data_IF_835071578285
#
_entry.id   IF_835071578285
#
_cell.length_a   1.000
_cell.length_b   1.000
_cell.length_c   1.000
_cell.angle_alpha   90.00
_cell.angle_beta   90.00
_cell.angle_gamma   90.00
#
_symmetry.space_group_name_H-M   'P 1'
#
loop_
_entity.id
_entity.type
_entity.pdbx_description
1 polymer ?
#
# COMPACT_ATOMS: atom_id res chain seq x y z
N UNK A 1 -3.62 0.08 -0.78
CA UNK A 1 -3.86 1.53 -0.86
C UNK A 1 -3.23 2.46 -1.24
N UNK A 2 -2.98 3.57 -2.52
CA UNK A 2 -2.42 4.75 -2.92
C UNK A 2 -3.25 5.90 -3.01
N UNK A 3 -2.29 6.58 -2.38
CA UNK A 3 -3.27 8.16 -2.32
C UNK A 3 -2.33 9.11 -3.49
N UNK A 4 -3.54 9.26 -4.44
CA UNK A 4 -3.05 10.15 -5.36
C UNK A 4 -3.84 11.45 -5.41
N UNK A 5 -3.33 12.47 -6.21
CA UNK A 5 -3.88 13.41 -7.24
C UNK A 5 -4.32 13.61 -8.80
N UNK A 6 -5.75 14.18 -9.37
CA UNK A 6 -5.75 13.84 -10.30
C UNK A 6 -4.81 15.22 -10.99
N UNK A 7 -3.87 15.50 -11.76
CA UNK A 7 -3.24 16.71 -12.22
C UNK A 7 -4.20 16.81 -13.72
N UNK A 8 -4.35 18.38 -13.55
CA UNK A 8 -5.00 18.84 -14.58
C UNK A 8 -3.60 19.13 -15.41
N UNK A 9 -4.52 19.19 -16.72
CA UNK A 9 -3.81 18.77 -18.01
C UNK A 9 -2.68 18.18 -17.93
N UNK A 10 -2.08 16.59 -18.20
CA UNK A 10 -1.50 16.04 -17.53
C UNK A 10 -0.44 15.78 -19.53
N UNK A 11 0.64 16.05 -18.95
CA UNK A 11 1.85 16.12 -19.88
C UNK A 11 1.44 14.86 -20.99
N UNK A 12 1.83 14.66 -22.25
CA UNK A 12 1.43 13.70 -22.89
C UNK A 12 2.55 12.72 -22.44
N UNK A 13 1.56 11.33 -23.09
CA UNK A 13 2.55 10.09 -22.04
C UNK A 13 2.71 9.90 -20.44
N UNK A 14 2.18 10.96 -19.48
CA UNK A 14 1.92 10.76 -18.25
C UNK A 14 1.01 10.34 -18.12
N UNK A 15 1.12 9.99 -16.79
CA UNK A 15 -0.20 9.10 -15.90
C UNK A 15 -0.97 10.25 -15.34
N UNK A 16 -2.79 10.04 -15.77
CA UNK A 16 -3.41 10.99 -15.35
C UNK A 16 -3.59 11.43 -13.79
N UNK A 17 -2.99 10.45 -12.89
CA UNK A 17 -3.00 10.98 -11.28
C UNK A 17 -1.67 10.95 -11.06
N UNK A 18 -1.21 11.64 -10.18
CA UNK A 18 0.25 11.80 -9.43
C UNK A 18 -0.03 11.73 -7.89
N UNK A 19 0.59 10.17 -8.00
CA UNK A 19 0.88 9.30 -6.27
C UNK A 19 1.98 9.92 -5.74
N UNK A 20 1.41 10.20 -4.60
CA UNK A 20 2.17 10.25 -3.01
C UNK A 20 2.92 9.50 -2.33
N UNK A 21 1.81 8.78 -1.70
CA UNK A 21 1.97 7.36 -0.83
C UNK A 21 0.98 6.20 -1.10
N UNK A 22 1.62 5.56 -0.65
CA UNK A 22 1.50 4.08 -0.62
C UNK A 22 1.68 3.72 0.50
N UNK A 23 0.28 2.10 1.19
CA UNK A 23 0.56 1.95 2.11
C UNK A 23 -0.41 -0.01 1.83
N UNK A 24 0.49 -0.90 2.19
CA UNK A 24 0.04 -2.18 2.19
C UNK A 24 0.23 -2.54 3.15
N UNK A 25 -1.07 -3.42 3.64
CA UNK A 25 -1.49 -4.17 4.84
C UNK A 25 -1.55 -6.06 4.01
N UNK A 26 -0.63 -7.16 4.93
CA UNK A 26 -1.35 -7.96 4.87
C UNK A 26 -2.83 -8.06 5.49
N UNK A 27 -3.36 -8.96 5.10
CA UNK A 27 -4.98 -9.25 5.28
C UNK A 27 -4.81 -11.05 5.28
N UNK A 28 -5.87 -11.02 6.01
CA UNK A 28 -6.18 -12.82 6.10
C UNK A 28 -7.30 -13.21 4.90
N UNK A 29 -7.44 -12.91 4.95
CA UNK A 29 -8.41 -13.08 3.69
C UNK A 29 -9.32 -11.79 3.12
N UNK A 30 -9.98 -11.78 1.96
CA UNK A 30 -10.21 -11.20 0.88
C UNK A 30 -11.89 -10.80 1.03
N UNK A 31 -12.47 -10.94 2.60
CA UNK A 31 -13.61 -10.55 3.03
C UNK A 31 -14.19 -9.42 3.53
N UNK A 32 -15.69 -8.90 2.89
CA UNK A 32 -15.96 -7.29 3.19
C UNK A 32 -15.37 -7.30 4.34
N UNK A 33 -15.70 -7.59 5.73
CA UNK A 33 -15.47 -7.55 6.54
C UNK A 33 -14.29 -7.16 7.23
N UNK A 34 -13.56 -7.95 6.49
CA UNK A 34 -11.55 -7.57 6.90
C UNK A 34 -11.45 -6.06 6.12
N UNK A 35 -11.59 -6.19 4.86
CA UNK A 35 -11.53 -4.98 4.01
C UNK A 35 -12.39 -3.75 4.61
N UNK A 36 -13.31 -3.81 4.77
CA UNK A 36 -14.07 -2.59 5.97
C UNK A 36 -13.62 -2.41 7.00
N UNK A 37 -13.04 -3.19 7.75
CA UNK A 37 -12.14 -2.63 8.76
C UNK A 37 -10.75 -2.37 8.91
N UNK A 38 -10.39 -2.92 7.70
CA UNK A 38 -9.04 -2.25 7.53
C UNK A 38 -8.72 -1.02 6.74
N UNK A 39 -10.24 -0.80 6.07
CA UNK A 39 -10.37 0.98 5.76
C UNK A 39 -10.51 1.49 6.90
N UNK A 40 -11.51 1.32 7.55
CA UNK A 40 -11.98 2.11 9.01
C UNK A 40 -10.69 2.53 9.85
N UNK A 41 -9.90 1.49 9.75
CA UNK A 41 -8.18 1.71 10.61
C UNK A 41 -7.47 2.60 9.99
N UNK A 42 -7.19 2.92 8.92
CA UNK A 42 -6.17 3.43 7.74
C UNK A 42 -6.27 4.06 6.86
N UNK A 43 -8.14 4.63 6.65
CA UNK A 43 -8.47 5.61 5.52
C UNK A 43 -9.22 6.58 6.55
N UNK A 44 -9.33 7.81 6.47
CA UNK A 44 -10.20 8.83 6.97
C UNK A 44 -11.13 8.79 6.50
N UNK A 45 -12.42 9.08 6.89
CA UNK A 45 -14.05 9.23 6.49
C UNK A 45 -14.24 9.77 5.30
N UNK A 46 -13.32 11.08 5.60
CA UNK A 46 -13.71 12.17 4.72
C UNK A 46 -12.90 11.74 3.08
N UNK A 47 -12.20 10.41 2.95
CA UNK A 47 -11.43 10.15 1.72
C UNK A 47 -12.73 9.89 0.90
N UNK A 48 -12.17 9.95 -0.36
CA UNK A 48 -12.60 9.27 -1.63
C UNK A 48 -12.36 8.22 -2.12
N UNK A 49 -12.76 7.18 -2.46
CA UNK A 49 -11.79 5.91 -2.87
C UNK A 49 -12.78 5.68 -4.01
N UNK A 50 -11.72 5.26 -5.02
CA UNK A 50 -12.12 4.31 -6.56
C UNK A 50 -11.36 3.21 -6.50
N UNK A 51 -12.31 2.25 -6.85
CA UNK A 51 -11.67 0.56 -6.99
C UNK A 51 -12.22 -0.37 -8.11
N UNK A 52 -11.57 -1.31 -8.07
CA UNK A 52 -11.88 -2.02 -9.17
C UNK A 52 -13.90 -2.99 -8.67
N UNK A 53 -14.27 -3.30 -9.36
CA UNK A 53 -15.86 -3.48 -8.63
C UNK A 53 -16.26 -5.10 -8.36
N UNK A 54 -14.98 -5.23 -6.88
CA UNK A 54 -14.97 -6.74 -5.71
C UNK A 54 -15.85 -6.56 -5.24
N UNK A 55 -16.73 -7.78 -5.09
CA UNK A 55 -17.95 -7.71 -4.16
C UNK A 55 -17.23 -7.49 -2.80
N UNK A 56 -15.93 -7.67 -2.33
CA UNK A 56 -15.41 -7.44 -1.34
C UNK A 56 -15.09 -6.01 -0.87
N UNK A 57 -15.58 -4.87 -1.54
CA UNK A 57 -15.86 -3.69 -1.37
C UNK A 57 -17.50 -2.87 -1.20
N UNK A 58 -18.18 -3.66 -1.57
CA UNK A 58 -19.61 -3.78 -0.58
C UNK A 58 -20.00 -2.78 -0.03
N UNK A 59 -19.28 -2.77 1.06
CA UNK A 59 -19.58 -2.42 2.45
C UNK A 59 -18.80 -0.56 2.53
N UNK A 60 -18.09 -0.30 1.81
CA UNK A 60 -17.04 0.82 1.77
C UNK A 60 -17.95 2.22 1.61
N UNK A 61 -18.86 1.93 1.07
CA UNK A 61 -19.55 3.29 0.50
C UNK A 61 -20.16 4.15 1.83
N UNK A 62 -20.57 3.04 2.70
CA UNK A 62 -20.83 3.39 4.46
C UNK A 62 -20.09 3.93 5.30
N UNK A 63 -18.47 4.17 4.69
CA UNK A 63 -17.45 4.54 5.67
C UNK A 63 -16.83 5.54 4.98
N UNK A 64 -16.68 6.04 4.09
CA UNK A 64 -15.88 7.06 3.63
C UNK A 64 -16.85 8.19 2.90
N UNK A 65 -16.57 9.03 2.47
CA UNK A 65 -17.42 10.38 1.20
C UNK A 65 -17.84 9.85 0.52
N UNK A 66 -16.85 9.39 -0.37
CA UNK A 66 -17.20 8.50 -1.99
C UNK A 66 -16.98 7.53 -2.10
N UNK A 67 -17.39 6.46 -2.44
CA UNK A 67 -16.88 5.49 -3.21
C UNK A 67 -16.91 4.96 -4.62
N UNK A 68 -16.37 5.28 -5.79
CA UNK A 68 -16.37 4.85 -6.75
C UNK A 68 -15.87 3.34 -7.31
N UNK A 69 -16.85 2.48 -7.62
CA UNK A 69 -16.81 0.80 -7.62
C UNK A 69 -16.80 1.48 -9.27
N UNK A 70 -15.95 0.49 -10.39
CA UNK A 70 -15.72 0.49 -11.75
C UNK A 70 -15.62 -1.42 -11.80
N UNK A 71 -16.27 -1.73 -12.95
CA UNK A 71 -15.95 -2.60 -13.88
C UNK A 71 -14.59 -2.41 -14.54
N UNK A 72 -13.86 -2.79 -14.48
CA UNK A 72 -12.34 -2.36 -14.86
C UNK A 72 -11.86 -3.89 -16.15
N UNK A 73 -12.03 -3.24 -17.13
CA UNK A 73 -11.39 -4.49 -18.17
C UNK A 73 -9.68 -4.25 -18.06
N UNK A 74 -9.09 -5.70 -18.13
CA UNK A 74 -7.23 -5.84 -17.71
C UNK A 74 -7.13 -4.72 -18.79
N UNK A 75 -7.42 -4.13 -20.15
CA UNK A 75 -6.87 -3.22 -21.17
C UNK A 75 -6.77 -1.73 -20.60
N UNK A 76 -7.83 -1.43 -19.56
CA UNK A 76 -8.53 -0.45 -18.79
C UNK A 76 -7.99 -0.36 -17.65
N UNK A 77 -7.39 -1.39 -16.64
CA UNK A 77 -6.75 -0.95 -15.50
C UNK A 77 -5.61 -0.18 -15.45
N UNK A 78 -4.81 0.26 -16.19
CA UNK A 78 -3.49 0.90 -16.47
C UNK A 78 -4.11 2.42 -16.42
N UNK A 79 -5.35 2.51 -17.05
CA UNK A 79 -5.73 3.71 -17.24
C UNK A 79 -6.58 4.35 -15.61
N UNK A 80 -7.25 3.38 -15.32
CA UNK A 80 -8.23 3.32 -13.81
C UNK A 80 -7.58 3.94 -12.60
N UNK A 81 -6.80 2.96 -12.45
CA UNK A 81 -6.11 2.30 -11.51
C UNK A 81 -4.63 2.44 -11.42
N UNK A 82 -3.69 3.50 -12.07
CA UNK A 82 -2.70 3.32 -12.49
C UNK A 82 -1.75 2.83 -11.79
N UNK A 83 -1.49 3.54 -10.64
CA UNK A 83 -0.68 3.37 -8.77
C UNK A 83 -0.78 1.72 -8.54
N UNK A 84 -1.83 1.85 -8.77
CA UNK A 84 -2.10 0.49 -7.47
C UNK A 84 -1.66 -0.42 -8.46
N UNK A 85 -1.77 -0.56 -9.38
CA UNK A 85 -1.43 -2.00 -10.26
C UNK A 85 0.83 -1.85 -10.70
N UNK A 86 0.87 -0.34 -10.98
CA UNK A 86 2.44 -0.45 -11.20
C UNK A 86 3.20 -0.93 -9.56
N UNK A 87 2.42 -0.23 -8.69
CA UNK A 87 2.91 -0.39 -7.41
C UNK A 87 2.80 -2.05 -7.00
N UNK A 88 1.79 -2.44 -7.41
CA UNK A 88 1.70 -4.04 -6.68
C UNK A 88 2.88 -4.79 -8.28
N UNK A 89 2.76 -4.13 -9.27
CA UNK A 89 4.23 -5.13 -10.00
C UNK A 89 5.58 -5.07 -9.49
N UNK A 90 5.41 -3.88 -9.00
CA UNK A 90 7.15 -3.01 -8.66
C UNK A 90 7.18 -3.55 -7.16
N UNK A 91 6.63 -3.98 -6.12
CA UNK A 91 6.20 -4.66 -5.42
C UNK A 91 6.46 -6.01 -5.39
N UNK A 92 6.20 -6.98 -6.48
CA UNK A 92 6.39 -8.47 -6.21
C UNK A 92 7.72 -8.32 -7.19
N UNK A 93 8.13 -8.09 -7.99
CA UNK A 93 9.63 -7.48 -8.23
C UNK A 93 10.90 -7.49 -7.41
N UNK A 94 10.22 -6.20 -6.83
CA UNK A 94 11.62 -6.01 -5.04
C UNK A 94 11.66 -7.80 -4.50
N UNK A 95 10.53 -8.07 -4.12
CA UNK A 95 10.51 -9.06 -3.40
C UNK A 95 11.17 -10.35 -3.53
N UNK A 96 11.08 -10.87 -5.03
CA UNK A 96 11.56 -11.61 -5.64
C UNK A 96 12.79 -11.42 -6.13
N UNK A 97 13.53 -10.03 -6.44
CA UNK A 97 14.79 -9.55 -6.62
C UNK A 97 15.71 -9.34 -5.32
N UNK A 98 15.28 -9.14 -3.70
CA UNK A 98 15.80 -8.72 -2.82
C UNK A 98 15.79 -9.86 -1.50
N UNK A 99 14.90 -10.85 -2.19
CA UNK A 99 15.03 -11.63 -0.35
C UNK A 99 15.33 -12.99 -1.42
N UNK A 100 16.26 -13.51 -0.61
CA UNK A 100 16.14 -15.00 -0.94
C UNK A 100 15.61 -15.50 0.31
N UNK A 101 14.26 -16.14 0.05
CA UNK A 101 13.48 -16.95 0.78
C UNK A 101 13.02 -16.38 1.54
N UNK A 102 11.40 -15.26 0.87
CA UNK A 102 10.78 -14.93 1.95
C UNK A 102 9.95 -15.76 3.07
N UNK A 103 10.02 -15.05 4.50
CA UNK A 103 8.63 -15.35 5.32
C UNK A 103 7.91 -14.99 5.35
N UNK A 104 6.60 -15.48 5.05
CA UNK A 104 4.99 -14.85 5.62
C UNK A 104 5.24 -14.47 6.75
N UNK A 105 5.58 -14.59 7.96
CA UNK A 105 5.57 -14.20 9.37
C UNK A 105 6.41 -12.37 9.12
N UNK A 106 7.08 -12.02 8.09
CA UNK A 106 7.83 -11.31 8.19
C UNK A 106 7.44 -10.38 6.86
N UNK A 107 6.10 -10.87 6.31
CA UNK A 107 5.34 -10.58 4.49
C UNK A 107 5.40 -8.34 5.25
N UNK A 108 4.81 -8.33 5.89
CA UNK A 108 3.90 -6.83 6.74
C UNK A 108 5.52 -6.08 6.37
N UNK A 109 6.85 -6.58 7.23
CA UNK A 109 7.80 -5.96 7.05
C UNK A 109 8.51 -5.42 5.75
N UNK A 110 8.44 -6.34 4.76
CA UNK A 110 9.04 -6.36 3.41
C UNK A 110 7.88 -5.15 2.76
N UNK A 111 6.47 -5.86 3.02
CA UNK A 111 5.76 -4.71 2.04
C UNK A 111 6.16 -3.26 3.13
N UNK A 112 6.40 -3.23 4.34
CA UNK A 112 6.31 -1.34 4.38
C UNK A 112 7.81 -1.06 4.44
N UNK A 113 8.60 -1.32 4.16
CA UNK A 113 9.82 -1.51 3.51
C UNK A 113 10.08 -0.90 2.02
N UNK A 114 9.20 -1.32 0.84
CA UNK A 114 8.64 -1.21 -0.09
C UNK A 114 7.56 0.34 -0.05
N UNK A 115 7.13 0.19 1.00
CA UNK A 115 5.91 1.49 1.16
C UNK A 115 6.65 2.62 1.49
N UNK A 116 7.61 2.38 2.23
CA UNK A 116 8.63 3.20 3.01
C UNK A 116 9.35 4.12 1.93
N UNK A 117 10.17 3.40 0.83
CA UNK A 117 11.30 3.76 -0.57
C UNK A 117 10.02 4.55 -1.18
N UNK A 118 9.22 3.74 -1.62
CA UNK A 118 8.09 4.50 -2.37
C UNK A 118 7.59 5.81 -2.06
N UNK A 119 7.32 6.20 -1.12
CA UNK A 119 6.94 7.32 -0.58
C UNK A 119 7.71 8.52 -0.06
N UNK A 120 8.83 8.26 -0.22
CA UNK A 120 10.03 8.81 0.06
C UNK A 120 11.01 9.10 -1.42
N UNK A 121 10.38 8.76 -2.29
CA UNK A 121 11.06 8.75 -3.66
C UNK A 121 11.49 10.50 -3.95
N UNK A 122 10.80 11.00 -3.97
CA UNK A 122 10.79 12.59 -3.81
C UNK A 122 11.41 13.12 -3.07
N UNK A 123 11.67 12.75 -2.44
CA UNK A 123 12.61 13.56 -0.98
C UNK A 123 14.10 13.96 -1.49
N UNK A 124 14.67 13.66 -2.46
CA UNK A 124 15.92 14.04 -3.24
C UNK A 124 16.74 13.67 -1.97
N UNK A 125 17.91 14.68 -1.60
CA UNK A 125 18.79 14.84 -0.40
C UNK A 125 18.32 14.81 1.10
N UNK A 126 16.94 15.19 1.18
CA UNK A 126 16.55 14.99 2.23
C UNK A 126 16.19 13.75 2.95
N UNK A 127 16.27 12.58 1.68
CA UNK A 127 15.97 11.40 2.53
C UNK A 127 16.84 10.55 3.53
N UNK A 128 18.09 11.06 3.53
CA UNK A 128 19.45 10.95 4.75
C UNK A 128 19.05 11.23 5.86
N UNK A 129 18.71 12.55 6.04
CA UNK A 129 18.23 13.45 7.55
C UNK A 129 16.64 12.91 7.51
N UNK A 130 15.70 11.78 6.83
CA UNK A 130 14.70 11.87 7.40
C UNK A 130 14.90 10.12 7.67
N UNK A 131 15.39 9.71 7.15
CA UNK A 131 16.05 8.03 7.55
C UNK A 131 16.84 8.06 8.94
N UNK A 132 17.69 8.96 9.01
CA UNK A 132 19.17 9.56 10.21
C UNK A 132 17.31 9.73 11.79
N UNK A 133 16.23 10.76 11.35
CA UNK A 133 15.43 10.92 12.58
C UNK A 133 14.48 9.94 12.82
N UNK A 134 14.42 8.97 11.58
CA UNK A 134 13.36 7.85 11.73
C UNK A 134 14.45 6.72 12.63
N UNK A 135 15.69 6.65 12.49
CA UNK A 135 16.53 5.27 13.27
C UNK A 135 17.00 6.53 14.45
N UNK A 136 16.60 7.35 15.07
CA UNK A 136 16.80 7.85 16.39
C UNK A 136 15.80 7.75 16.94
N UNK A 137 14.81 8.28 16.31
CA UNK A 137 12.99 8.29 16.98
C UNK A 137 12.75 7.06 17.56
N UNK A 138 12.77 6.21 16.46
CA UNK A 138 12.29 4.79 16.58
C UNK A 138 12.58 4.01 18.01
N UNK A 139 11.71 4.25 18.84
CA UNK A 139 10.87 2.79 19.77
C UNK A 139 11.15 1.04 18.90
N UNK A 140 12.51 0.59 19.47
CA UNK A 140 12.43 -1.06 18.78
C UNK A 140 11.50 -0.97 20.01
N UNK A 141 10.16 -1.78 19.05
CA UNK A 141 9.16 -3.08 19.58
C UNK A 141 9.81 -4.38 19.50
N UNK A 142 11.04 -4.35 19.27
CA UNK A 142 11.48 -5.83 18.93
C UNK A 142 11.95 -6.45 20.80
N UNK A 143 10.95 -6.51 21.20
CA UNK A 143 11.13 -7.34 22.43
C UNK A 143 11.61 -9.03 21.48
N UNK A 144 13.02 -8.90 21.69
CA UNK A 144 13.97 -9.72 21.07
C UNK A 144 12.50 -11.59 20.91
N UNK A 145 11.97 -11.51 19.74
CA UNK A 145 11.51 -12.78 19.29
C UNK A 145 13.39 -13.55 18.70
N UNK A 146 14.15 -13.82 20.24
CA UNK A 146 14.81 -14.81 20.30
C UNK A 146 14.34 -15.97 20.09
N UNK A 147 14.31 -16.54 19.41
CA UNK A 147 14.63 -18.17 19.14
C UNK A 147 14.14 -18.75 20.63
N UNK A 148 12.22 -18.76 20.70
CA UNK A 148 11.54 -19.88 21.37
C UNK A 148 11.10 -20.30 20.41
N UNK A 149 11.84 -21.67 20.19
CA UNK A 149 11.66 -23.03 19.61
C UNK A 149 10.67 -23.33 20.00
N UNK A 150 9.33 -22.92 20.64
CA UNK A 150 8.31 -24.17 21.62
C UNK A 150 7.05 -23.81 20.67
N UNK A 151 7.18 -23.07 19.70
CA UNK A 151 5.71 -23.05 18.93
C UNK A 151 5.63 -24.07 17.51
N UNK A 152 6.98 -24.99 17.54
CA UNK A 152 6.55 -25.91 16.45
C UNK A 152 6.09 -27.08 17.02
N UNK A 153 4.64 -27.20 17.38
CA UNK A 153 3.68 -28.36 17.41
C UNK A 153 2.64 -28.12 16.50
#
# INVERSE_FOLDING_TARGET
MAESKTVESPKAGKKPKKVRYLKMKVINDLKSDTITKNVKEHIENTADLTTDDSTSYTQLKEHVHSHTASVIPPKELPSVLPWVHTAISNAKRQLLGVYYKMKPEYLQYYLNQFCYKFSRRYFGEKQFDGLLVAAITYTPDFKSRIYNRNYCG
#
